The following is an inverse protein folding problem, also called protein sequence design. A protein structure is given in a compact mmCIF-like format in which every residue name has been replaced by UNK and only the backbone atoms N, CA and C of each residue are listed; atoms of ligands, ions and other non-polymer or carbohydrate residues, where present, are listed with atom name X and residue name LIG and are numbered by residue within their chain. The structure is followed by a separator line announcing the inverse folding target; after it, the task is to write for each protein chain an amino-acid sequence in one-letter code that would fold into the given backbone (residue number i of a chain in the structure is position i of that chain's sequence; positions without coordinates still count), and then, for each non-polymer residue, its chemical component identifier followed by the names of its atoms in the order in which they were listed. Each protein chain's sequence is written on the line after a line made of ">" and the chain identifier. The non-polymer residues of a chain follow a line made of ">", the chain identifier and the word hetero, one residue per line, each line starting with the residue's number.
data_IF_840055921049
#
_entry.id   IF_840055921049
#
_cell.length_a   1.000
_cell.length_b   1.000
_cell.length_c   1.000
_cell.angle_alpha   90.00
_cell.angle_beta   90.00
_cell.angle_gamma   90.00
#
_symmetry.space_group_name_H-M   'P 1'
#
loop_
_entity.id
_entity.type
_entity.pdbx_description
1 polymer ?
#
# COMPACT_ATOMS: atom_id res chain seq x y z
N UNK A 1 -13.42 -3.64 -32.05
CA UNK A 1 -12.92 -3.87 -30.66
C UNK A 1 -13.61 -2.82 -29.47
N UNK A 2 -14.23 -3.12 -28.46
CA UNK A 2 -14.60 -2.14 -27.51
C UNK A 2 -13.82 -1.54 -26.29
N UNK A 3 -13.85 -0.01 -26.91
CA UNK A 3 -12.94 0.33 -26.09
C UNK A 3 -13.16 0.72 -24.32
N UNK A 4 -12.43 -0.14 -23.84
CA UNK A 4 -12.71 0.30 -22.16
C UNK A 4 -12.46 1.38 -21.86
N UNK A 5 -13.54 1.86 -21.39
CA UNK A 5 -13.60 2.86 -20.63
C UNK A 5 -12.45 3.23 -19.57
N UNK A 6 -11.45 3.75 -19.55
CA UNK A 6 -10.57 4.30 -17.90
C UNK A 6 -11.52 4.96 -17.08
N UNK A 7 -11.97 4.18 -15.41
CA UNK A 7 -12.51 5.13 -15.11
C UNK A 7 -11.21 5.23 -14.09
N UNK A 8 -11.55 6.67 -13.52
CA UNK A 8 -10.49 6.93 -12.01
C UNK A 8 -11.02 6.66 -10.97
N UNK A 9 -10.58 5.78 -10.57
CA UNK A 9 -10.94 5.41 -9.07
C UNK A 9 -10.38 6.39 -8.13
N UNK A 10 -11.04 6.98 -7.36
CA UNK A 10 -10.55 8.16 -5.81
C UNK A 10 -10.25 6.82 -4.93
N UNK A 11 -9.34 6.69 -4.94
CA UNK A 11 -8.55 5.89 -3.79
C UNK A 11 -8.17 7.10 -2.78
N UNK A 12 -8.43 6.40 -1.74
CA UNK A 12 -7.78 6.76 -0.06
C UNK A 12 -7.07 5.99 0.65
N UNK A 13 -5.50 6.49 0.18
CA UNK A 13 -4.55 5.93 1.18
C UNK A 13 -4.65 5.37 2.75
N UNK A 14 -5.80 5.94 3.62
CA UNK A 14 -6.44 5.78 4.74
C UNK A 14 -7.32 4.61 4.74
N UNK A 15 -7.55 4.27 3.43
CA UNK A 15 -8.73 3.07 3.26
C UNK A 15 -7.98 1.53 3.78
N UNK A 16 -8.90 0.45 4.57
CA UNK A 16 -8.27 -0.39 5.07
C UNK A 16 -9.02 -1.64 4.01
N UNK A 17 -8.28 -2.74 3.39
CA UNK A 17 -8.09 -3.71 2.23
C UNK A 17 -7.83 -4.44 3.50
N UNK A 18 -8.56 -5.64 2.59
CA UNK A 18 -8.27 -7.49 3.09
C UNK A 18 -7.35 -7.74 2.07
N UNK A 19 -6.49 -8.89 2.80
CA UNK A 19 -5.23 -9.32 1.80
C UNK A 19 -4.76 -10.34 2.10
N UNK A 20 -5.15 -11.82 1.60
CA UNK A 20 -4.12 -13.46 2.19
C UNK A 20 -2.87 -13.07 1.67
N UNK A 21 -2.23 -13.18 2.76
CA UNK A 21 -0.76 -13.12 2.23
C UNK A 21 -0.55 -15.18 1.94
N UNK A 22 0.89 -14.75 0.90
CA UNK A 22 1.15 -16.13 1.39
C UNK A 22 2.61 -16.22 1.83
N UNK A 23 3.07 -17.39 1.97
CA UNK A 23 4.77 -17.72 2.82
C UNK A 23 5.60 -16.35 2.44
N UNK A 24 5.76 -16.24 0.72
CA UNK A 24 6.19 -15.32 0.62
C UNK A 24 6.09 -13.81 1.14
N UNK A 25 4.94 -13.44 1.01
CA UNK A 25 4.17 -12.34 1.24
C UNK A 25 4.50 -12.37 2.85
N UNK A 26 4.56 -13.53 3.73
CA UNK A 26 5.06 -13.36 4.94
C UNK A 26 6.27 -12.93 5.12
N UNK A 27 7.46 -13.03 4.81
CA UNK A 27 8.81 -13.08 4.64
C UNK A 27 8.90 -11.78 4.32
N UNK A 28 8.46 -10.55 3.34
CA UNK A 28 8.44 -9.74 2.70
C UNK A 28 8.13 -8.79 3.97
N UNK A 29 7.17 -9.08 4.66
CA UNK A 29 6.25 -8.46 6.10
C UNK A 29 7.37 -8.29 7.23
N UNK A 30 7.83 -9.65 7.02
CA UNK A 30 8.90 -9.41 8.07
C UNK A 30 10.18 -8.86 7.82
N UNK A 31 10.55 -8.95 6.93
CA UNK A 31 11.89 -8.08 6.26
C UNK A 31 11.91 -6.86 6.25
N UNK A 32 10.38 -6.51 6.02
CA UNK A 32 10.37 -4.89 6.12
C UNK A 32 10.74 -4.12 7.60
N UNK A 33 9.69 -4.76 8.81
CA UNK A 33 10.36 -4.23 9.81
C UNK A 33 11.70 -4.89 10.35
N UNK A 34 12.53 -5.67 10.08
CA UNK A 34 13.44 -5.81 10.74
C UNK A 34 14.41 -4.50 9.81
N UNK A 35 14.37 -4.45 8.42
CA UNK A 35 14.83 -3.61 8.01
C UNK A 35 15.03 -1.95 8.37
N UNK A 36 13.77 -1.59 9.21
CA UNK A 36 13.48 -0.60 10.01
C UNK A 36 14.31 -0.79 11.59
N UNK A 37 14.30 -1.57 12.07
CA UNK A 37 14.89 -2.19 13.47
C UNK A 37 13.47 -1.82 13.81
N UNK A 38 12.31 -2.03 13.81
CA UNK A 38 10.74 -1.98 14.22
C UNK A 38 10.37 -3.23 14.59
N UNK A 39 9.59 -2.95 15.74
CA UNK A 39 9.07 -4.33 16.56
C UNK A 39 7.92 -4.94 15.36
N UNK A 40 8.00 -6.52 14.92
CA UNK A 40 7.60 -6.72 14.37
C UNK A 40 5.86 -6.94 15.48
N UNK A 41 4.76 -6.57 14.30
CA UNK A 41 3.34 -6.85 14.74
C UNK A 41 2.88 -8.48 14.46
N UNK A 42 2.08 -8.80 15.73
CA UNK A 42 1.76 -9.92 15.22
C UNK A 42 0.23 -9.75 14.52
N UNK A 43 0.39 -10.64 13.11
CA UNK A 43 -0.42 -10.76 12.00
C UNK A 43 -1.77 -11.69 12.77
N UNK A 44 -2.76 -10.68 12.83
CA UNK A 44 -4.21 -11.55 12.88
C UNK A 44 -4.75 -11.85 11.23
N UNK A 45 -5.07 -13.11 11.25
CA UNK A 45 -6.16 -13.08 10.47
C UNK A 45 -7.36 -13.02 10.82
N UNK A 46 -8.32 -13.58 10.06
CA UNK A 46 -9.55 -13.03 9.85
C UNK A 46 -10.15 -14.88 9.97
N UNK A 47 -11.81 -15.33 10.34
CA UNK A 47 -12.01 -16.33 9.99
C UNK A 47 -11.77 -16.90 8.17
N UNK A 48 -11.65 -16.03 7.61
CA UNK A 48 -11.25 -16.53 5.77
C UNK A 48 -9.64 -16.58 5.63
N UNK A 49 -9.18 -16.30 6.42
CA UNK A 49 -7.54 -16.28 6.14
C UNK A 49 -6.86 -14.84 5.60
N UNK A 50 -8.26 -13.80 5.53
CA UNK A 50 -7.09 -12.15 5.41
C UNK A 50 -7.38 -11.74 6.50
N UNK A 51 -6.23 -11.21 6.20
CA UNK A 51 -4.92 -9.18 7.07
C UNK A 51 -5.78 -8.53 6.76
N UNK A 52 -6.11 -7.82 7.30
CA UNK A 52 -6.34 -6.30 7.66
C UNK A 52 -5.20 -4.93 7.25
N UNK A 53 -4.76 -4.76 6.02
CA UNK A 53 -3.58 -3.51 6.62
C UNK A 53 -4.30 -2.25 5.55
N UNK A 54 -4.04 -0.89 6.70
CA UNK A 54 -4.02 0.13 5.65
C UNK A 54 -3.50 0.40 4.30
N UNK A 55 -3.85 0.71 3.93
CA UNK A 55 -3.74 0.79 2.27
C UNK A 55 -2.27 1.44 2.22
N UNK A 56 -1.67 2.32 2.92
CA UNK A 56 -0.87 3.18 2.27
C UNK A 56 0.21 1.92 3.04
N UNK A 57 0.30 1.44 4.18
CA UNK A 57 1.72 0.44 4.84
C UNK A 57 1.29 -0.67 4.25
N UNK A 58 0.15 -1.18 3.73
CA UNK A 58 0.51 -2.23 2.69
C UNK A 58 1.21 -1.40 1.60
N UNK A 59 1.33 -0.70 0.78
CA UNK A 59 2.15 -0.22 -0.11
C UNK A 59 3.65 0.40 -0.02
N UNK A 60 3.79 0.39 1.19
CA UNK A 60 4.78 0.66 1.88
C UNK A 60 5.69 -0.75 2.17
N UNK A 61 4.95 -2.18 2.44
CA UNK A 61 5.67 -3.10 2.47
C UNK A 61 5.65 -3.45 1.45
N UNK A 62 4.49 -4.05 0.38
CA UNK A 62 4.28 -5.06 -0.79
C UNK A 62 4.86 -4.29 -2.36
N UNK A 63 4.56 -2.65 -2.44
CA UNK A 63 4.74 -2.05 -3.27
C UNK A 63 5.59 -1.75 -4.33
N UNK A 64 7.22 -2.33 -4.04
CA UNK A 64 8.09 -3.03 -5.06
C UNK A 64 8.18 -3.93 -5.40
N UNK A 65 7.13 -4.90 -4.83
CA UNK A 65 6.96 -6.44 -5.28
C UNK A 65 5.78 -6.59 -6.22
N UNK A 66 4.77 -5.27 -5.87
CA UNK A 66 3.49 -5.14 -6.53
C UNK A 66 3.62 -4.71 -8.33
N UNK A 67 4.43 -5.51 -9.17
CA UNK A 67 4.28 -5.29 -10.53
C UNK A 67 2.79 -5.49 -11.18
N UNK A 68 2.49 -3.96 -11.47
CA UNK A 68 1.10 -3.95 -12.24
C UNK A 68 2.05 -4.26 -13.97
N UNK A 69 1.32 -5.71 -14.38
CA UNK A 69 1.61 -6.34 -15.38
C UNK A 69 1.07 -4.80 -16.52
N UNK A 70 1.12 -3.85 -16.24
CA UNK A 70 0.93 -2.64 -16.81
C UNK A 70 1.64 -1.73 -17.06
N UNK A 71 2.07 -1.14 -18.09
CA UNK A 71 2.92 -0.12 -18.19
C UNK A 71 2.80 1.27 -16.86
N UNK A 72 3.71 1.18 -16.34
CA UNK A 72 3.53 2.25 -15.04
C UNK A 72 2.42 3.67 -15.16
N UNK A 73 1.29 4.06 -15.25
CA UNK A 73 0.62 5.08 -15.37
C UNK A 73 1.18 6.59 -15.00
N UNK A 74 2.31 6.05 -14.04
CA UNK A 74 2.78 7.18 -13.37
C UNK A 74 4.13 7.57 -13.59
N UNK A 75 4.69 8.47 -14.66
CA UNK A 75 5.73 9.13 -14.81
C UNK A 75 6.09 10.00 -13.39
N UNK A 76 7.91 10.13 -12.92
CA UNK A 76 8.19 10.12 -11.47
C UNK A 76 8.15 11.35 -11.37
N UNK A 77 7.81 12.26 -12.10
CA UNK A 77 7.52 14.25 -11.75
C UNK A 77 5.97 14.26 -10.76
N UNK A 78 6.29 13.77 -9.56
CA UNK A 78 6.05 13.98 -8.16
C UNK A 78 5.97 15.20 -7.58
N UNK A 79 6.12 16.18 -7.88
CA UNK A 79 6.66 17.51 -6.65
C UNK A 79 5.35 17.45 -5.58
N UNK A 80 6.00 17.47 -4.44
CA UNK A 80 5.34 17.39 -3.11
C UNK A 80 5.46 19.20 -2.88
N UNK A 81 4.51 19.64 -2.88
CA UNK A 81 4.47 20.85 -2.14
C UNK A 81 3.89 20.57 -0.82
N UNK A 82 4.13 21.01 0.39
CA UNK A 82 3.26 21.15 1.53
C UNK A 82 2.49 22.58 1.56
N UNK A 83 1.97 23.16 2.23
CA UNK A 83 1.33 24.45 2.43
C UNK A 83 1.56 24.03 4.34
N UNK A 84 2.31 24.93 4.90
CA UNK A 84 1.21 24.99 6.65
C UNK A 84 0.86 25.86 6.80
N UNK A 85 -0.63 25.59 7.61
CA UNK A 85 -1.46 26.29 7.75
C UNK A 85 -0.78 26.85 9.24
N UNK A 86 -0.37 28.02 8.85
CA UNK A 86 0.05 28.84 10.09
C UNK A 86 -1.25 28.99 10.92
N UNK A 87 -1.21 28.04 12.02
CA UNK A 87 -1.99 28.65 13.37
C UNK A 87 -1.90 29.74 13.88
N UNK A 88 -2.86 30.71 13.44
CA UNK A 88 -3.62 31.67 14.27
C UNK A 88 -4.02 31.46 15.38
N UNK A 89 -3.17 31.80 16.65
CA UNK A 89 -3.81 31.84 17.88
C UNK A 89 -4.90 33.49 18.42
#
# INVERSE_FOLDING_TARGET
>A
MAEKKKEWIKTNLNYYIKVRLTDYGIKLYQSSYTKYNLPLPKINYDENGYVEFQMHVFMNIFGETLSFGSKMPCYPDVKIQYYKEDQTE
#
